data_IF_892454750998
#
_entry.id   IF_892454750998
#
_cell.length_a   1.000
_cell.length_b   1.000
_cell.length_c   1.000
_cell.angle_alpha   90.00
_cell.angle_beta   90.00
_cell.angle_gamma   90.00
#
_symmetry.space_group_name_H-M   'P 1'
#
loop_
_entity.id
_entity.type
_entity.pdbx_description
1 polymer ?
#
# COMPACT_ATOMS: atom_id res chain seq x y z
N UNK A 1 -45.14 -14.18 31.29
CA UNK A 1 -44.44 -14.31 30.28
C UNK A 1 -43.28 -12.90 29.72
N UNK A 2 -42.19 -13.15 30.15
CA UNK A 2 -41.24 -12.52 30.40
C UNK A 2 -40.64 -11.88 28.82
N UNK A 3 -40.76 -10.50 28.75
CA UNK A 3 -40.53 -10.09 27.29
C UNK A 3 -39.07 -9.80 27.37
N UNK A 4 -38.37 -10.90 26.70
CA UNK A 4 -37.20 -10.36 26.41
C UNK A 4 -36.83 -9.51 25.19
N UNK A 5 -36.78 -7.84 25.58
CA UNK A 5 -36.30 -7.33 25.03
C UNK A 5 -35.06 -7.58 24.18
N UNK A 6 -34.96 -7.20 23.00
CA UNK A 6 -34.07 -7.71 21.46
C UNK A 6 -33.12 -6.41 21.92
N UNK A 7 -32.18 -6.44 23.10
CA UNK A 7 -31.51 -5.34 23.32
C UNK A 7 -30.33 -5.20 21.20
N UNK A 8 -30.40 -4.08 20.95
CA UNK A 8 -29.88 -3.66 19.76
C UNK A 8 -28.51 -4.37 20.34
N UNK A 9 -27.50 -4.82 19.19
CA UNK A 9 -25.76 -4.73 19.67
C UNK A 9 -25.39 -3.65 19.60
N UNK A 10 -24.48 -3.12 20.34
CA UNK A 10 -23.42 -2.09 20.45
C UNK A 10 -22.98 -1.58 19.35
N UNK A 11 -22.63 -0.54 18.00
CA UNK A 11 -22.22 -0.13 16.93
C UNK A 11 -21.30 -1.06 16.88
N UNK A 12 -20.22 -1.06 17.42
CA UNK A 12 -18.98 -1.31 17.00
C UNK A 12 -19.12 -3.35 16.84
N UNK A 13 -20.09 -4.07 17.37
CA UNK A 13 -20.28 -4.75 17.12
C UNK A 13 -20.89 -5.55 15.71
N UNK A 14 -21.88 -4.40 15.07
CA UNK A 14 -22.93 -4.58 14.42
C UNK A 14 -21.67 -4.20 12.92
N UNK A 15 -20.85 -2.73 13.46
CA UNK A 15 -19.80 -3.51 12.53
C UNK A 15 -18.36 -4.51 12.27
N UNK A 16 -18.13 -4.85 13.16
CA UNK A 16 -17.39 -5.92 13.15
C UNK A 16 -17.70 -7.34 12.36
N UNK A 17 -18.86 -6.76 13.09
CA UNK A 17 -20.06 -8.20 11.62
C UNK A 17 -20.03 -7.74 10.58
N UNK A 18 -20.20 -6.83 9.90
CA UNK A 18 -20.57 -6.34 8.38
C UNK A 18 -18.79 -6.77 7.87
N UNK A 19 -18.04 -5.95 8.66
CA UNK A 19 -16.65 -6.17 8.07
C UNK A 19 -16.27 -7.89 7.92
N UNK A 20 -16.85 -8.28 8.91
CA UNK A 20 -16.11 -9.70 8.87
C UNK A 20 -17.27 -10.52 7.86
N UNK A 21 -18.02 -10.05 7.04
CA UNK A 21 -19.01 -10.99 6.21
C UNK A 21 -18.48 -10.26 5.15
N UNK A 22 -18.18 -9.21 4.81
CA UNK A 22 -17.36 -8.39 3.46
C UNK A 22 -15.97 -9.02 2.97
N UNK A 23 -15.19 -8.71 4.18
CA UNK A 23 -13.94 -9.51 3.75
C UNK A 23 -13.56 -10.84 3.64
N UNK A 24 -14.65 -11.71 4.24
CA UNK A 24 -14.48 -13.39 3.89
C UNK A 24 -15.77 -13.63 2.94
N UNK A 25 -16.43 -12.88 2.93
CA UNK A 25 -17.64 -13.61 1.86
C UNK A 25 -17.97 -12.62 0.55
N UNK A 26 -17.73 -11.45 0.73
CA UNK A 26 -18.15 -10.33 0.09
C UNK A 26 -19.54 -9.67 -0.16
N UNK A 27 -20.01 -9.81 1.24
CA UNK A 27 -21.44 -9.72 0.96
C UNK A 27 -22.27 -8.95 2.15
N UNK A 28 -23.13 -8.50 2.50
CA UNK A 28 -23.66 -8.19 3.30
C UNK A 28 -23.74 -9.65 4.30
N UNK A 29 -23.99 -9.22 5.65
CA UNK A 29 -24.27 -10.52 6.80
C UNK A 29 -25.79 -10.86 6.41
N UNK A 30 -26.67 -10.44 6.37
CA UNK A 30 -27.89 -10.50 5.59
C UNK A 30 -28.49 -11.45 4.22
N UNK A 31 -27.10 -11.43 3.50
CA UNK A 31 -26.86 -12.53 2.35
C UNK A 31 -25.99 -13.42 2.09
N UNK A 32 -25.51 -13.71 3.44
CA UNK A 32 -24.71 -14.85 3.85
C UNK A 32 -25.11 -15.85 3.42
N UNK A 33 -24.63 -16.96 2.56
CA UNK A 33 -25.61 -18.26 2.23
C UNK A 33 -25.69 -19.29 3.57
N UNK A 34 -27.04 -19.41 3.64
CA UNK A 34 -27.70 -20.69 4.85
C UNK A 34 -26.07 -21.61 5.13
N UNK A 35 -25.51 -22.30 4.42
CA UNK A 35 -24.34 -23.36 4.81
C UNK A 35 -23.51 -22.63 5.47
N UNK A 36 -22.91 -21.29 5.14
CA UNK A 36 -22.01 -20.62 5.76
C UNK A 36 -21.75 -20.20 7.02
N UNK A 37 -23.26 -19.63 7.54
CA UNK A 37 -24.01 -19.38 8.67
C UNK A 37 -23.06 -19.98 9.54
N UNK A 38 -22.92 -20.74 10.05
CA UNK A 38 -22.57 -21.52 11.36
C UNK A 38 -21.44 -21.30 11.57
N UNK A 39 -20.11 -21.00 10.61
CA UNK A 39 -19.14 -20.98 10.43
C UNK A 39 -19.11 -19.24 10.78
N UNK A 40 -19.60 -18.59 9.87
CA UNK A 40 -19.44 -17.16 10.20
C UNK A 40 -19.86 -16.83 11.77
N UNK A 41 -20.99 -17.28 12.40
CA UNK A 41 -21.18 -16.89 13.71
C UNK A 41 -20.16 -17.68 14.39
N UNK A 42 -20.00 -18.76 14.30
CA UNK A 42 -18.68 -19.05 14.88
C UNK A 42 -16.92 -18.25 15.18
N UNK A 43 -16.95 -18.26 13.80
CA UNK A 43 -15.84 -16.67 13.92
C UNK A 43 -16.35 -15.36 14.35
N UNK A 44 -17.36 -14.67 14.21
CA UNK A 44 -17.61 -13.50 14.50
C UNK A 44 -17.62 -13.36 16.44
N UNK A 45 -18.22 -14.73 16.77
CA UNK A 45 -18.26 -14.92 18.21
C UNK A 45 -16.97 -14.93 18.77
N UNK A 46 -15.78 -15.64 18.22
CA UNK A 46 -14.66 -15.65 18.66
C UNK A 46 -13.75 -14.08 18.40
N UNK A 47 -14.28 -13.41 17.25
CA UNK A 47 -14.01 -12.01 16.87
C UNK A 47 -14.21 -11.05 17.64
N UNK A 48 -15.43 -10.91 18.09
CA UNK A 48 -16.01 -10.20 19.00
C UNK A 48 -15.54 -10.51 20.63
N UNK A 49 -15.54 -11.51 21.09
CA UNK A 49 -14.85 -11.80 22.49
C UNK A 49 -13.19 -10.88 22.43
N UNK A 50 -12.56 -11.60 20.93
CA UNK A 50 -11.10 -10.98 21.08
C UNK A 50 -11.49 -9.42 21.59
N UNK A 51 -11.53 -8.77 20.52
CA UNK A 51 -12.12 -7.40 20.54
C UNK A 51 -12.16 -6.47 22.06
N UNK A 52 -13.94 -7.24 22.78
CA UNK A 52 -13.81 -6.71 23.66
C UNK A 52 -13.12 -7.25 25.20
N UNK A 53 -11.79 -8.13 24.66
CA UNK A 53 -10.73 -8.16 25.71
C UNK A 53 -9.93 -7.59 25.35
N UNK A 54 -9.44 -7.23 24.31
CA UNK A 54 -8.37 -5.64 23.74
C UNK A 54 -8.94 -4.68 24.78
N UNK A 55 -10.15 -4.48 24.36
CA UNK A 55 -10.82 -3.07 24.85
C UNK A 55 -10.90 -2.93 26.21
N UNK A 56 -11.25 -4.35 26.86
CA UNK A 56 -11.37 -4.09 27.84
C UNK A 56 -9.91 -4.50 28.97
N UNK A 57 -8.59 -4.62 28.26
CA UNK A 57 -7.69 -4.75 28.71
C UNK A 57 -7.10 -2.76 28.50
N UNK A 58 -7.40 -2.53 27.36
CA UNK A 58 -6.89 -0.66 27.49
C UNK A 58 -7.49 -0.13 28.31
N UNK A 59 -8.98 -0.39 29.14
CA UNK A 59 -9.43 0.44 29.83
C UNK A 59 -8.61 0.19 31.42
N UNK A 60 -8.78 -1.10 31.70
CA UNK A 60 -7.86 -1.31 33.19
C UNK A 60 -6.91 -0.73 33.16
N UNK A 61 -5.84 -0.40 31.72
CA UNK A 61 -4.71 0.32 32.11
C UNK A 61 -5.18 1.83 31.62
N UNK A 62 -5.95 2.38 31.79
CA UNK A 62 -6.72 3.63 31.97
C UNK A 62 -5.58 4.27 30.22
N UNK A 63 -5.76 3.37 29.11
CA UNK A 63 -5.42 3.99 28.45
C UNK A 63 -6.23 4.73 27.37
N UNK A 64 -5.95 6.36 27.07
CA UNK A 64 -6.93 7.31 26.50
C UNK A 64 -6.43 7.79 25.03
N UNK A 65 -7.13 7.78 24.09
CA UNK A 65 -6.83 8.42 22.53
C UNK A 65 -6.79 10.03 22.60
N UNK A 66 -5.75 10.49 21.71
CA UNK A 66 -5.55 11.70 21.66
C UNK A 66 -7.10 12.16 20.55
N UNK A 67 -7.21 13.74 20.79
CA UNK A 67 -8.17 13.96 19.69
C UNK A 67 -7.34 13.62 18.35
N UNK A 68 -6.40 14.06 18.08
CA UNK A 68 -5.06 13.43 16.55
C UNK A 68 -5.62 11.81 16.49
N UNK A 69 -5.32 11.17 17.18
CA UNK A 69 -5.78 9.44 17.38
C UNK A 69 -7.09 9.28 16.49
N UNK A 70 -7.87 9.51 17.46
CA UNK A 70 -9.61 9.68 17.27
C UNK A 70 -9.72 9.97 15.59
N UNK A 71 -9.22 11.46 15.20
CA UNK A 71 -8.94 11.41 14.04
C UNK A 71 -8.79 10.68 12.70
N UNK A 72 -7.78 10.29 13.23
CA UNK A 72 -7.03 10.00 12.15
C UNK A 72 -7.85 8.35 11.99
N UNK A 73 -8.28 7.34 13.02
CA UNK A 73 -9.54 6.03 12.85
C UNK A 73 -10.12 6.45 12.25
N UNK A 74 -10.79 8.00 12.88
CA UNK A 74 -12.41 8.16 12.03
C UNK A 74 -12.41 8.51 10.21
N UNK A 75 -10.99 9.11 9.81
CA UNK A 75 -11.01 9.36 8.39
C UNK A 75 -10.53 8.14 7.45
N UNK A 76 -10.07 6.88 8.71
CA UNK A 76 -9.95 5.54 7.80
C UNK A 76 -10.79 4.91 7.82
N UNK A 77 -12.39 5.33 9.01
CA UNK A 77 -13.16 4.34 8.41
C UNK A 77 -14.10 5.14 8.12
N UNK A 78 -14.21 6.55 7.82
CA UNK A 78 -14.49 7.19 7.10
C UNK A 78 -15.66 6.51 6.00
N UNK A 79 -15.19 6.14 4.85
CA UNK A 79 -16.23 5.53 3.55
C UNK A 79 -16.67 4.44 4.26
N UNK A 80 -15.97 3.11 4.58
CA UNK A 80 -17.21 2.34 5.27
C UNK A 80 -18.55 2.47 6.16
N UNK A 81 -18.15 3.30 6.94
CA UNK A 81 -19.50 3.86 8.02
C UNK A 81 -20.28 4.62 7.46
N UNK A 82 -20.31 5.49 6.34
CA UNK A 82 -20.83 6.16 6.06
C UNK A 82 -21.77 5.65 4.57
N UNK A 83 -21.16 4.33 3.62
CA UNK A 83 -21.57 3.13 2.81
C UNK A 83 -22.59 2.56 3.82
N UNK A 84 -21.93 2.09 4.92
CA UNK A 84 -23.34 1.24 5.74
C UNK A 84 -24.08 2.01 6.26
N UNK A 85 -24.14 3.25 6.51
CA UNK A 85 -25.07 3.88 6.66
C UNK A 85 -25.37 3.90 8.66
N UNK A 86 -24.15 4.18 9.42
CA UNK A 86 -24.07 3.80 10.69
C UNK A 86 -24.39 5.37 10.80
N UNK A 87 -24.89 5.84 12.08
CA UNK A 87 -25.37 7.38 12.64
C UNK A 87 -24.04 8.36 12.98
N UNK A 88 -23.92 9.61 13.27
CA UNK A 88 -22.99 9.93 13.50
C UNK A 88 -21.82 9.63 15.05
N UNK A 89 -23.09 8.95 15.79
CA UNK A 89 -22.84 8.75 17.52
C UNK A 89 -22.67 7.58 17.41
N UNK A 90 -23.20 6.27 16.14
CA UNK A 90 -22.24 4.98 16.28
C UNK A 90 -21.60 5.00 15.40
N UNK A 91 -21.04 6.19 14.35
CA UNK A 91 -19.47 6.05 13.90
C UNK A 91 -18.50 6.63 14.86
N UNK A 92 -18.93 7.43 15.92
CA UNK A 92 -18.27 7.90 17.13
C UNK A 92 -17.61 7.02 17.73
N UNK A 93 -18.44 6.12 18.51
CA UNK A 93 -18.55 5.15 19.16
C UNK A 93 -18.00 3.46 18.57
N UNK A 94 -18.01 3.70 17.07
CA UNK A 94 -16.69 2.71 16.44
C UNK A 94 -15.60 3.04 16.55
N UNK A 95 -15.54 4.16 15.98
CA UNK A 95 -13.97 5.15 16.26
C UNK A 95 -13.25 5.27 17.36
N UNK A 96 -13.92 5.09 18.54
CA UNK A 96 -13.19 5.31 19.88
C UNK A 96 -12.87 3.49 20.20
N UNK A 97 -13.87 3.06 19.63
CA UNK A 97 -13.11 1.19 20.22
C UNK A 97 -12.13 0.78 19.62
N UNK A 98 -12.11 1.51 18.24
CA UNK A 98 -11.15 0.91 17.10
C UNK A 98 -9.49 1.63 17.77
N UNK A 99 -9.81 2.73 18.21
CA UNK A 99 -8.70 3.65 18.93
C UNK A 99 -8.26 2.83 20.01
N UNK A 100 -8.98 2.59 20.89
CA UNK A 100 -8.68 1.90 22.10
C UNK A 100 -7.44 0.34 22.15
N UNK A 101 -8.07 -0.15 20.94
CA UNK A 101 -7.37 -1.56 20.23
C UNK A 101 -6.45 -1.28 20.13
N UNK A 102 -6.27 -0.13 18.78
CA UNK A 102 -4.85 0.49 18.42
C UNK A 102 -4.40 0.74 19.65
N UNK A 103 -4.42 1.49 20.35
CA UNK A 103 -3.17 1.76 21.29
C UNK A 103 -3.29 0.47 22.56
N UNK A 104 -3.97 -0.41 22.62
CA UNK A 104 -3.54 -1.54 23.82
C UNK A 104 -2.26 -1.96 23.02
N UNK A 105 -2.69 -2.38 21.54
CA UNK A 105 -1.53 -3.16 21.07
C UNK A 105 -0.63 -2.21 21.14
N UNK A 106 -0.51 -1.13 20.50
CA UNK A 106 0.70 -0.28 20.67
C UNK A 106 1.44 -0.06 22.19
N UNK A 107 0.59 -0.49 23.37
CA UNK A 107 1.26 -0.30 24.64
C UNK A 107 1.81 -1.71 24.39
N UNK A 108 1.01 -3.10 24.50
CA UNK A 108 1.52 -3.74 24.39
C UNK A 108 2.98 -4.61 23.29
N UNK A 109 2.81 -3.98 22.39
CA UNK A 109 3.91 -3.71 21.01
C UNK A 109 5.09 -3.24 22.03
N UNK A 110 5.28 -1.93 22.59
CA UNK A 110 5.95 -1.24 23.43
C UNK A 110 6.73 -2.15 24.46
N UNK A 111 6.40 -3.08 25.02
CA UNK A 111 7.04 -3.77 25.78
C UNK A 111 7.39 -5.04 25.64
N UNK A 112 8.05 -5.28 24.24
CA UNK A 112 8.79 -6.13 23.48
C UNK A 112 10.24 -5.91 23.67
N UNK A 113 10.67 -4.48 24.19
CA UNK A 113 12.07 -4.45 24.49
C UNK A 113 12.83 -4.33 22.67
N UNK A 114 13.98 -3.55 23.46
CA UNK A 114 14.32 -2.98 21.84
C UNK A 114 15.89 -3.74 21.52
N UNK A 115 16.06 -4.19 20.31
CA UNK A 115 16.96 -5.48 19.10
C UNK A 115 18.35 -4.56 19.94
N UNK A 116 19.29 -5.43 20.14
CA UNK A 116 20.22 -4.42 20.92
C UNK A 116 21.66 -4.35 19.36
N UNK A 117 22.29 -3.18 19.79
CA UNK A 117 23.20 -2.91 18.68
C UNK A 117 23.93 -3.93 17.94
N UNK A 118 24.28 -5.42 19.12
CA UNK A 118 25.48 -6.14 18.79
C UNK A 118 24.25 -7.35 17.87
N UNK A 119 23.19 -7.72 17.68
CA UNK A 119 22.21 -8.29 17.29
C UNK A 119 21.51 -7.63 16.16
N UNK A 120 21.54 -6.56 16.11
CA UNK A 120 21.39 -5.93 14.63
C UNK A 120 22.37 -6.11 14.04
N UNK A 121 23.50 -5.88 14.19
CA UNK A 121 24.86 -5.94 13.50
C UNK A 121 24.77 -7.85 12.77
N UNK A 122 24.89 -8.66 13.88
CA UNK A 122 24.38 -10.10 13.47
C UNK A 122 23.46 -10.02 12.16
N UNK A 123 22.58 -9.97 12.39
CA UNK A 123 21.49 -9.53 11.79
C UNK A 123 21.57 -9.29 10.37
N UNK A 124 22.03 -8.33 10.09
CA UNK A 124 22.68 -7.36 9.28
C UNK A 124 23.48 -7.80 8.33
N UNK A 125 24.67 -8.73 8.77
CA UNK A 125 25.67 -9.68 8.40
C UNK A 125 24.82 -10.83 8.17
N UNK A 126 24.04 -11.66 8.56
CA UNK A 126 23.55 -12.93 7.57
C UNK A 126 22.20 -12.66 6.49
N UNK A 127 22.17 -10.97 6.51
CA UNK A 127 20.68 -10.76 5.03
C UNK A 127 21.59 -9.58 4.39
N UNK A 128 22.42 -9.53 4.38
CA UNK A 128 23.21 -8.00 3.78
C UNK A 128 22.60 -7.89 2.43
N UNK A 129 22.71 -9.10 1.29
CA UNK A 129 21.77 -9.48 0.06
C UNK A 129 20.42 -8.53 0.13
N UNK A 130 19.44 -8.55 1.37
CA UNK A 130 18.50 -7.52 1.08
C UNK A 130 18.64 -5.79 1.37
N UNK A 131 19.77 -5.72 1.75
CA UNK A 131 20.31 -4.32 1.94
C UNK A 131 20.65 -3.75 0.64
N UNK A 132 19.92 -3.48 -0.43
CA UNK A 132 20.79 -3.42 -1.81
C UNK A 132 19.20 -2.07 -2.34
N UNK A 133 20.09 -1.10 -3.11
CA UNK A 133 19.21 -0.08 -3.51
C UNK A 133 19.17 -0.94 -5.20
N UNK A 134 18.15 -1.46 -5.46
CA UNK A 134 17.66 -1.45 -6.65
C UNK A 134 18.04 -0.79 -7.95
N UNK A 135 18.49 -1.33 -9.20
CA UNK A 135 18.57 -0.61 -10.52
C UNK A 135 17.61 0.60 -10.62
N UNK A 136 18.28 1.91 -10.93
CA UNK A 136 17.10 3.09 -11.06
C UNK A 136 18.08 3.46 -12.35
N UNK A 137 16.89 3.83 -13.49
CA UNK A 137 16.54 4.65 -15.07
C UNK A 137 15.79 6.06 -14.62
N UNK A 138 16.97 6.75 -15.05
CA UNK A 138 16.54 7.61 -15.05
C UNK A 138 16.07 8.07 -16.39
N UNK A 139 14.39 8.38 -16.49
CA UNK A 139 13.65 8.04 -17.57
C UNK A 139 12.79 8.87 -18.31
N UNK A 140 12.83 9.29 -19.45
CA UNK A 140 11.91 10.24 -20.20
C UNK A 140 10.78 8.80 -20.87
N UNK A 141 9.33 9.06 -21.06
CA UNK A 141 8.67 8.56 -21.25
C UNK A 141 7.43 9.46 -22.35
N UNK A 142 7.37 9.16 -23.75
CA UNK A 142 6.67 9.83 -24.40
C UNK A 142 5.55 8.35 -25.30
N UNK A 143 4.23 8.73 -25.25
CA UNK A 143 2.57 7.96 -25.48
C UNK A 143 2.49 8.57 -26.68
N UNK A 144 1.74 7.86 -28.06
CA UNK A 144 0.59 8.48 -28.79
C UNK A 144 -0.23 7.33 -28.79
N UNK A 145 -1.06 7.52 -28.22
CA UNK A 145 -2.55 6.70 -28.22
C UNK A 145 -2.78 6.19 -29.48
N UNK A 146 -3.29 4.93 -29.64
CA UNK A 146 -3.48 4.21 -30.64
C UNK A 146 -5.04 4.15 -30.85
N UNK A 147 -5.92 4.68 -31.37
CA UNK A 147 -7.33 4.31 -31.10
C UNK A 147 -7.63 3.96 -32.61
N UNK A 148 -8.46 4.54 -33.34
CA UNK A 148 -9.11 3.84 -34.25
C UNK A 148 -8.26 3.88 -35.76
N UNK A 149 -6.80 4.60 -36.10
CA UNK A 149 -6.48 5.20 -37.18
C UNK A 149 -4.90 4.73 -36.92
N UNK A 150 -4.58 3.69 -36.42
CA UNK A 150 -3.30 3.31 -36.55
C UNK A 150 -2.47 3.61 -37.36
N UNK A 151 -2.11 3.84 -38.81
CA UNK A 151 -1.61 4.24 -39.63
C UNK A 151 -0.82 5.43 -39.74
N UNK A 152 -1.62 6.20 -38.85
CA UNK A 152 -1.33 7.56 -38.82
C UNK A 152 -0.45 7.81 -37.46
N UNK A 153 -0.56 7.34 -36.35
CA UNK A 153 -0.13 7.24 -35.34
C UNK A 153 0.95 6.43 -35.38
N UNK A 154 1.36 5.92 -36.18
CA UNK A 154 2.49 4.97 -36.54
C UNK A 154 3.59 6.45 -37.59
N UNK A 155 3.01 6.69 -38.39
CA UNK A 155 4.00 7.78 -38.97
C UNK A 155 3.90 8.83 -38.09
N UNK A 156 2.89 9.34 -37.45
CA UNK A 156 3.48 10.36 -36.44
C UNK A 156 4.62 10.12 -35.48
N UNK A 157 4.40 8.86 -34.75
CA UNK A 157 5.76 8.28 -34.20
C UNK A 157 7.08 8.17 -34.95
N UNK A 158 6.86 7.31 -36.13
CA UNK A 158 8.60 7.61 -37.00
C UNK A 158 8.58 9.11 -37.52
N UNK A 159 7.68 9.79 -37.07
CA UNK A 159 8.23 11.34 -37.17
C UNK A 159 8.98 11.92 -35.75
N UNK A 160 8.31 11.73 -34.57
CA UNK A 160 8.92 12.13 -33.57
C UNK A 160 10.46 11.26 -33.27
N UNK A 161 10.56 9.73 -33.61
CA UNK A 161 11.88 9.02 -33.35
C UNK A 161 12.59 9.79 -34.37
N UNK A 162 12.15 9.82 -35.61
CA UNK A 162 13.14 10.60 -36.44
C UNK A 162 14.00 12.23 -35.88
N UNK A 163 13.21 13.13 -35.29
CA UNK A 163 13.52 14.44 -34.96
C UNK A 163 14.08 14.12 -33.40
N UNK A 164 13.76 13.21 -32.48
CA UNK A 164 14.53 12.76 -31.41
C UNK A 164 16.16 12.36 -32.14
N UNK A 165 16.44 11.22 -33.20
CA UNK A 165 17.23 11.00 -33.11
C UNK A 165 18.78 12.19 -33.56
N UNK A 166 17.62 12.70 -34.84
CA UNK A 166 18.67 13.97 -35.22
C UNK A 166 19.07 15.01 -33.93
N UNK A 167 17.98 15.11 -33.02
CA UNK A 167 18.18 16.43 -31.76
C UNK A 167 17.65 15.49 -30.96
N UNK A 168 18.54 14.52 -29.75
CA UNK A 168 17.98 13.85 -28.85
C UNK A 168 17.50 14.90 -27.52
N UNK A 169 18.19 16.12 -27.32
CA UNK A 169 17.46 17.07 -26.30
C UNK A 169 16.35 17.85 -26.67
N UNK A 170 15.89 17.82 -27.72
CA UNK A 170 14.30 18.31 -28.22
C UNK A 170 13.47 17.31 -27.29
N UNK A 171 13.68 16.10 -26.56
CA UNK A 171 12.69 15.37 -25.68
C UNK A 171 11.46 15.88 -25.26
N UNK A 172 11.51 16.64 -24.65
CA UNK A 172 10.88 17.76 -23.65
C UNK A 172 10.08 18.17 -24.48
N UNK A 173 10.60 19.27 -25.09
CA UNK A 173 9.55 19.89 -26.23
C UNK A 173 8.62 19.05 -26.58
N UNK A 174 8.92 17.91 -27.49
CA UNK A 174 8.30 16.62 -28.71
C UNK A 174 7.27 15.67 -27.63
N UNK A 175 7.94 15.69 -25.97
CA UNK A 175 6.51 15.20 -25.37
C UNK A 175 5.62 16.19 -24.77
N UNK A 176 5.71 17.09 -24.66
CA UNK A 176 4.85 18.78 -24.45
C UNK A 176 3.88 18.55 -25.91
N UNK A 177 4.74 18.37 -26.59
CA UNK A 177 3.81 18.45 -28.52
C UNK A 177 2.63 17.69 -28.50
N UNK A 178 3.52 16.47 -28.43
CA UNK A 178 2.86 15.15 -28.48
C UNK A 178 2.42 14.18 -27.80
N UNK A 179 2.94 13.93 -26.45
CA UNK A 179 2.49 12.79 -25.94
C UNK A 179 0.90 13.00 -25.56
N UNK A 180 0.32 11.93 -25.15
CA UNK A 180 -0.87 11.75 -24.58
C UNK A 180 -0.53 10.78 -23.42
N UNK A 181 0.88 11.16 -22.47
CA UNK A 181 1.03 10.67 -21.16
C UNK A 181 1.04 11.73 -20.23
N UNK A 182 0.35 11.83 -19.17
CA UNK A 182 0.11 13.09 -17.81
C UNK A 182 1.77 13.62 -17.79
N UNK A 183 2.60 12.69 -18.17
CA UNK A 183 4.00 13.38 -17.61
C UNK A 183 4.74 14.56 -19.02
N UNK A 184 3.75 14.51 -20.01
CA UNK A 184 3.90 15.38 -20.99
C UNK A 184 3.97 16.36 -20.76
N UNK A 185 3.62 17.36 -19.47
CA UNK A 185 3.56 18.33 -19.05
C UNK A 185 5.12 18.78 -18.69
N UNK A 186 5.58 17.61 -17.93
CA UNK A 186 7.25 17.82 -17.39
C UNK A 186 7.95 17.27 -18.27
N UNK A 187 7.46 17.49 -19.64
CA UNK A 187 8.75 17.09 -20.54
C UNK A 187 9.22 15.63 -20.85
N UNK A 188 7.59 14.67 -20.09
CA UNK A 188 8.06 13.06 -20.27
C UNK A 188 8.84 12.79 -19.16
N UNK A 189 9.04 13.44 -18.20
CA UNK A 189 10.50 13.16 -17.17
C UNK A 189 9.33 12.21 -16.22
N UNK A 190 10.00 11.07 -16.14
CA UNK A 190 9.50 9.93 -14.85
C UNK A 190 10.40 9.57 -13.68
N UNK A 191 11.81 10.64 -13.65
CA UNK A 191 12.21 10.65 -13.11
C UNK A 191 13.23 9.17 -12.65
N UNK A 192 13.79 8.92 -11.35
CA UNK A 192 14.04 7.16 -11.32
C UNK A 192 13.24 6.21 -11.23
N UNK A 193 12.78 5.29 -12.57
CA UNK A 193 12.25 4.27 -12.59
C UNK A 193 13.21 2.87 -11.66
N UNK A 194 12.55 2.41 -10.91
CA UNK A 194 12.84 1.19 -10.41
C UNK A 194 12.41 -0.49 -11.82
N UNK A 195 12.56 -1.41 -11.51
CA UNK A 195 11.75 -2.53 -11.90
C UNK A 195 10.25 -2.70 -11.24
N UNK A 196 9.48 -3.57 -11.58
CA UNK A 196 8.20 -3.79 -11.66
C UNK A 196 7.39 -2.48 -11.27
N UNK A 197 7.96 -0.96 -11.61
CA UNK A 197 6.60 0.02 -12.05
C UNK A 197 6.24 -0.06 -13.04
N UNK A 198 7.11 -0.20 -14.22
CA UNK A 198 6.66 0.01 -15.68
C UNK A 198 5.47 -1.43 -16.29
N UNK A 199 4.74 -1.32 -17.28
CA UNK A 199 4.88 -2.32 -18.07
C UNK A 199 5.24 -3.06 -18.96
N UNK A 200 5.27 -4.97 -18.80
CA UNK A 200 6.43 -5.79 -19.05
C UNK A 200 7.24 -5.46 -20.23
N UNK A 201 6.83 -4.68 -21.47
CA UNK A 201 7.06 -4.51 -22.92
C UNK A 201 8.06 -3.15 -22.60
N UNK A 202 7.70 -2.36 -21.75
CA UNK A 202 8.13 -0.50 -21.50
C UNK A 202 9.45 -1.09 -20.65
N UNK A 203 9.10 -2.14 -19.56
CA UNK A 203 10.25 -2.70 -18.55
C UNK A 203 11.28 -2.79 -19.05
N UNK A 204 10.85 -4.05 -20.09
CA UNK A 204 11.70 -4.70 -20.89
C UNK A 204 12.96 -3.97 -22.02
N UNK A 205 12.00 -3.17 -22.51
CA UNK A 205 12.91 -2.06 -22.74
C UNK A 205 13.66 -1.43 -22.14
N UNK A 206 13.79 -0.62 -21.39
CA UNK A 206 13.79 0.55 -20.64
C UNK A 206 15.19 0.29 -20.08
N UNK A 207 15.49 -1.45 -19.09
CA UNK A 207 16.26 -1.87 -18.65
C UNK A 207 17.81 -2.55 -19.70
N UNK A 208 17.27 -2.51 -20.95
CA UNK A 208 17.75 -3.12 -21.99
C UNK A 208 18.90 -1.66 -22.61
N UNK A 209 18.30 -0.70 -22.29
CA UNK A 209 18.88 0.97 -23.46
C UNK A 209 20.22 1.04 -22.44
N UNK A 210 21.12 1.66 -22.68
CA UNK A 210 22.09 2.10 -22.08
C UNK A 210 21.94 3.35 -21.45
N UNK A 211 23.07 4.62 -20.49
CA UNK A 211 22.65 5.51 -20.58
C UNK A 211 22.65 6.92 -21.33
N UNK A 212 21.95 7.91 -22.16
CA UNK A 212 21.45 8.61 -22.99
C UNK A 212 21.20 7.84 -24.41
N UNK A 213 20.68 6.34 -24.25
CA UNK A 213 19.67 5.72 -25.29
C UNK A 213 18.51 6.35 -25.32
N UNK A 214 18.15 6.14 -26.90
CA UNK A 214 16.63 6.26 -27.24
C UNK A 214 16.43 4.99 -27.67
N UNK A 215 15.25 4.29 -26.99
CA UNK A 215 14.17 3.25 -27.84
C UNK A 215 13.55 3.46 -29.10
N UNK A 216 13.79 2.29 -29.87
CA UNK A 216 12.37 1.73 -30.98
C UNK A 216 11.58 2.16 -30.24
N UNK A 217 10.04 2.43 -30.84
CA UNK A 217 8.16 2.25 -30.52
C UNK A 217 8.20 1.11 -30.04
N UNK A 218 7.86 0.71 -28.47
CA UNK A 218 7.36 -0.26 -28.07
C UNK A 218 5.91 -0.27 -28.10
N UNK A 219 5.24 -1.24 -27.73
CA UNK A 219 3.72 -1.09 -28.08
C UNK A 219 3.02 -1.68 -27.14
N UNK A 220 1.91 -1.54 -26.71
CA UNK A 220 1.60 -1.86 -25.50
C UNK A 220 -0.43 -1.29 -25.69
N UNK A 221 -1.06 -2.07 -24.68
CA UNK A 221 -2.72 -2.09 -24.98
C UNK A 221 -2.87 -0.42 -25.28
N UNK A 222 -2.12 0.60 -24.31
CA UNK A 222 -2.86 1.79 -24.47
C UNK A 222 -2.12 2.54 -26.31
N UNK A 223 -0.74 1.93 -26.77
CA UNK A 223 -0.52 2.43 -28.07
C UNK A 223 1.14 2.28 -28.03
N UNK A 224 1.36 3.79 -28.71
CA UNK A 224 2.90 3.44 -28.88
C UNK A 224 3.79 3.98 -28.12
N UNK A 225 5.21 3.90 -28.00
CA UNK A 225 5.64 4.54 -26.41
C UNK A 225 6.86 4.65 -27.10
N UNK A 226 7.66 5.42 -26.47
CA UNK A 226 9.25 6.06 -26.56
C UNK A 226 9.87 6.30 -25.29
N UNK A 227 10.96 5.71 -25.29
CA UNK A 227 11.74 5.81 -23.74
C UNK A 227 13.14 6.20 -24.09
N UNK A 228 13.83 7.29 -23.08
CA UNK A 228 14.92 7.70 -23.45
C UNK A 228 15.46 7.50 -21.91
N UNK A 229 16.41 6.45 -21.55
CA UNK A 229 17.50 6.67 -20.66
C UNK A 229 18.50 7.46 -20.40
N UNK A 230 18.36 8.72 -19.70
CA UNK A 230 19.28 9.77 -19.42
C UNK A 230 20.47 9.11 -18.30
N UNK A 231 19.75 8.09 -17.48
CA UNK A 231 21.01 7.76 -16.86
C UNK A 231 20.98 6.60 -15.84
N UNK A 232 21.62 6.14 -15.75
CA UNK A 232 21.78 4.84 -14.59
C UNK A 232 22.13 4.66 -13.48
N UNK A 233 21.32 4.54 -12.17
CA UNK A 233 21.90 4.47 -11.29
C UNK A 233 21.99 2.71 -11.33
N UNK A 234 23.36 2.08 -10.86
CA UNK A 234 23.30 0.61 -10.96
C UNK A 234 23.12 0.07 -9.39
N UNK A 235 22.30 -1.20 -9.14
CA UNK A 235 22.22 -1.94 -7.91
C UNK A 235 23.50 -2.02 -7.42
N UNK A 236 23.12 -1.53 -6.17
CA UNK A 236 24.22 -1.05 -4.91
C UNK A 236 24.14 -1.38 -3.67
N UNK A 237 24.72 -2.13 -2.75
CA UNK A 237 24.35 -2.19 -1.09
C UNK A 237 24.35 -0.63 -0.28
N UNK A 238 23.22 -0.88 0.20
CA UNK A 238 23.17 -0.04 0.87
C UNK A 238 24.22 0.72 1.95
N UNK A 239 24.46 1.94 2.02
CA UNK A 239 25.07 2.54 3.09
C UNK A 239 24.86 1.76 4.35
N UNK A 240 25.91 1.17 5.20
CA UNK A 240 26.02 0.36 5.94
C UNK A 240 25.25 0.97 7.15
N UNK A 241 25.17 2.51 7.42
CA UNK A 241 24.56 3.17 8.51
C UNK A 241 23.12 2.96 8.05
N UNK A 242 22.73 3.68 7.04
CA UNK A 242 21.12 3.20 6.25
C UNK A 242 20.91 1.76 6.54
N UNK A 243 21.63 0.72 6.32
CA UNK A 243 21.16 -0.84 6.62
C UNK A 243 21.30 -1.37 7.86
N UNK A 244 21.86 -0.59 9.12
CA UNK A 244 21.67 -0.99 9.87
C UNK A 244 20.56 -0.47 11.02
N UNK A 245 19.85 0.76 10.20
CA UNK A 245 18.61 1.08 11.17
C UNK A 245 17.49 0.57 10.54
N UNK A 246 17.38 0.48 9.16
CA UNK A 246 16.66 -0.67 8.48
C UNK A 246 16.44 -1.92 9.22
N UNK A 247 17.21 -2.50 9.63
CA UNK A 247 17.60 -4.08 10.16
C UNK A 247 17.01 -3.70 11.70
N UNK A 248 17.65 -2.53 12.27
CA UNK A 248 17.16 -2.49 13.72
C UNK A 248 15.77 -2.24 13.35
N UNK A 249 14.62 -1.72 12.81
CA UNK A 249 13.33 -1.33 12.76
C UNK A 249 12.73 -2.73 12.27
N UNK A 250 13.24 -3.41 11.40
CA UNK A 250 12.59 -4.93 11.15
C UNK A 250 12.84 -5.63 12.15
N UNK A 251 13.65 -5.60 13.18
CA UNK A 251 13.70 -6.39 14.75
C UNK A 251 12.97 -5.94 15.16
N UNK A 252 12.55 -4.57 15.53
CA UNK A 252 12.07 -4.33 16.13
C UNK A 252 10.25 -4.51 16.17
N UNK A 253 10.00 -4.05 14.84
CA UNK A 253 8.57 -4.28 14.64
C UNK A 253 7.92 -5.98 14.38
N UNK A 254 9.37 -6.87 13.92
CA UNK A 254 9.14 -8.59 14.63
C UNK A 254 9.05 -8.89 16.29
N UNK A 255 9.58 -8.20 17.33
CA UNK A 255 9.54 -8.35 18.52
C UNK A 255 8.09 -8.12 18.94
N UNK A 256 8.05 -6.64 18.43
CA UNK A 256 6.95 -6.47 18.71
C UNK A 256 5.15 -7.03 18.34
N UNK A 257 5.52 -7.64 16.95
CA UNK A 257 4.15 -8.71 16.48
C UNK A 257 4.57 -9.87 17.34
N UNK A 258 5.24 -10.16 17.83
CA UNK A 258 5.55 -11.61 18.32
C UNK A 258 4.99 -11.45 19.75
N UNK A 259 5.69 -10.35 20.12
CA UNK A 259 4.82 -9.63 21.84
C UNK A 259 3.60 -9.90 21.39
N UNK A 260 3.44 -9.15 20.81
CA UNK A 260 1.45 -8.63 20.73
C UNK A 260 0.88 -10.10 20.48
N UNK A 261 1.50 -11.14 19.58
CA UNK A 261 0.52 -12.52 19.33
C UNK A 261 1.06 -12.92 20.32
N UNK A 262 1.85 -13.16 20.98
CA UNK A 262 1.63 -14.12 22.32
C UNK A 262 0.16 -13.28 23.26
N UNK A 263 0.43 -11.99 23.57
CA UNK A 263 -0.35 -11.47 24.83
C UNK A 263 -1.85 -11.69 24.05
N UNK A 264 -2.09 -11.93 23.06
CA UNK A 264 -3.05 -11.63 22.37
C UNK A 264 -3.88 -13.73 22.72
N UNK A 265 -2.97 -14.70 22.68
CA UNK A 265 -3.22 -15.79 23.51
C UNK A 265 -3.57 -16.13 24.82
N UNK A 266 -3.25 -15.29 25.45
CA UNK A 266 -3.47 -14.94 26.71
C UNK A 266 -5.00 -14.36 27.25
N UNK A 267 -5.58 -14.27 26.10
CA UNK A 267 -6.92 -13.27 26.39
C UNK A 267 -7.85 -14.35 26.53
#
# INVERSE_FOLDING_TARGET
>A
MTGRESMTPPAWQRFSRLRLAQTRWHCAPEQLPEPERPRFERQLLRQLALEQAVTAAARRQSLTATAAQLQQVAQQLAQELVCAGFSADEQQAIVWHHALMELQLASVGAQAGEPQPAEIQRWYQQHADRFRRPEQRLTRHLLLTVDDNRPAVEQQMAGVLRQLRAEPDGFASLAQRHSHCPTALDGGLMGWVSRGLLFPALERCLFALAAGELSEPVETELGLHLLRCDAIRPAAPLPEAEALVRAGDYLRSQRQRRHQRRWLQTL
#
